data_IF_631855312485
#
_entry.id   IF_631855312485
#
_cell.length_a   1.000
_cell.length_b   1.000
_cell.length_c   1.000
_cell.angle_alpha   90.00
_cell.angle_beta   90.00
_cell.angle_gamma   90.00
#
_symmetry.space_group_name_H-M   'P 1'
#
loop_
_entity.id
_entity.type
_entity.pdbx_description
1 polymer ?
#
# COMPACT_ATOMS: atom_id res chain seq x y z
N UNK A 1 79.02 23.10 23.55
CA UNK A 1 78.25 21.81 23.02
C UNK A 1 77.83 21.63 21.70
N UNK A 2 78.42 21.64 20.49
CA UNK A 2 77.45 21.74 19.20
C UNK A 2 77.02 20.20 18.50
N UNK A 3 75.86 20.43 18.28
CA UNK A 3 75.76 19.15 17.69
C UNK A 3 75.52 19.45 16.35
N UNK A 4 75.91 18.51 15.21
CA UNK A 4 75.64 18.38 14.02
C UNK A 4 74.56 18.39 13.31
N UNK A 5 74.30 18.54 12.16
CA UNK A 5 73.12 17.94 11.47
C UNK A 5 73.20 16.84 10.88
N UNK A 6 72.04 16.05 10.56
CA UNK A 6 71.97 14.88 9.93
C UNK A 6 71.45 15.19 8.61
N UNK A 7 72.19 14.32 7.76
CA UNK A 7 72.31 14.29 6.49
C UNK A 7 71.16 13.27 5.63
N UNK A 8 70.34 14.15 5.02
CA UNK A 8 69.34 12.72 4.47
C UNK A 8 69.50 12.90 2.85
N UNK A 9 69.12 11.67 2.69
CA UNK A 9 69.56 11.23 1.28
C UNK A 9 68.62 11.47 0.48
N UNK A 10 69.12 11.97 -1.05
CA UNK A 10 68.40 11.67 -2.24
C UNK A 10 67.88 10.63 -2.81
N UNK A 11 66.62 10.64 -2.95
CA UNK A 11 65.81 9.78 -3.93
C UNK A 11 65.71 10.07 -5.06
N UNK A 12 66.80 9.32 -6.34
CA UNK A 12 65.92 9.80 -7.66
C UNK A 12 65.28 9.12 -8.01
N UNK A 13 63.94 10.15 -8.32
CA UNK A 13 62.76 9.49 -9.33
C UNK A 13 62.92 8.86 -10.25
N UNK A 14 62.43 7.71 -10.53
CA UNK A 14 62.38 7.08 -11.65
C UNK A 14 60.51 7.64 -12.39
N UNK A 15 60.36 8.60 -13.49
CA UNK A 15 59.33 8.83 -14.16
C UNK A 15 58.93 8.04 -14.90
N UNK A 16 57.79 7.21 -14.55
CA UNK A 16 57.21 6.25 -15.40
C UNK A 16 56.32 7.13 -16.22
N UNK A 17 56.53 7.50 -17.45
CA UNK A 17 55.17 7.48 -18.33
C UNK A 17 54.28 6.65 -18.53
N UNK A 18 53.21 6.70 -17.57
CA UNK A 18 52.05 6.25 -18.19
C UNK A 18 51.44 6.87 -19.65
N UNK A 19 51.25 6.34 -20.73
CA UNK A 19 50.67 7.14 -21.71
C UNK A 19 49.17 6.55 -21.75
N UNK A 20 48.22 6.78 -21.41
CA UNK A 20 46.98 7.19 -21.33
C UNK A 20 46.48 7.04 -22.80
N UNK A 21 46.36 5.92 -23.24
CA UNK A 21 45.69 6.03 -24.74
C UNK A 21 44.07 6.53 -24.47
N UNK A 22 43.21 7.30 -24.73
CA UNK A 22 42.32 7.84 -24.62
C UNK A 22 41.28 7.63 -25.71
N UNK A 23 40.48 6.25 -25.63
CA UNK A 23 39.90 5.31 -25.92
C UNK A 23 38.47 6.78 -26.12
N UNK A 24 37.76 7.18 -26.88
CA UNK A 24 36.58 8.04 -26.96
C UNK A 24 35.60 7.15 -27.07
N UNK A 25 34.81 6.58 -26.10
CA UNK A 25 34.07 5.90 -26.15
C UNK A 25 32.89 6.78 -26.73
N UNK A 26 31.82 6.76 -27.22
CA UNK A 26 31.16 7.32 -27.52
C UNK A 26 30.41 7.71 -27.05
N UNK A 27 29.49 8.83 -26.28
CA UNK A 27 28.57 9.24 -25.33
C UNK A 27 27.27 8.73 -25.62
N UNK A 28 26.85 7.83 -25.32
CA UNK A 28 25.32 7.44 -25.80
C UNK A 28 24.94 8.62 -24.95
N UNK A 29 23.99 9.44 -25.62
CA UNK A 29 22.70 10.32 -24.76
C UNK A 29 22.21 9.30 -23.64
N UNK A 30 22.73 10.12 -22.55
CA UNK A 30 22.34 10.17 -21.40
C UNK A 30 20.39 9.81 -21.31
N UNK A 31 19.88 9.25 -21.55
CA UNK A 31 18.55 8.77 -21.36
C UNK A 31 18.45 9.48 -20.14
N UNK A 32 18.15 11.01 -19.94
CA UNK A 32 17.27 11.39 -18.17
C UNK A 32 16.20 10.47 -18.12
N UNK A 33 16.61 9.70 -16.82
CA UNK A 33 15.79 9.06 -15.93
C UNK A 33 14.64 10.17 -15.94
N UNK A 34 13.89 9.59 -16.76
CA UNK A 34 12.00 10.13 -16.59
C UNK A 34 11.75 9.59 -15.47
N UNK A 35 11.84 11.92 -14.46
CA UNK A 35 11.04 11.72 -12.95
C UNK A 35 9.58 10.72 -13.10
N UNK A 36 9.31 9.74 -12.40
CA UNK A 36 8.29 8.62 -12.64
C UNK A 36 7.11 9.38 -11.78
N UNK A 37 6.07 10.38 -12.22
CA UNK A 37 5.57 11.18 -11.86
C UNK A 37 3.67 9.72 -11.53
N UNK A 38 3.58 9.71 -10.55
CA UNK A 38 2.33 8.83 -10.02
C UNK A 38 0.92 9.28 -9.72
N UNK A 39 0.31 9.94 -10.17
CA UNK A 39 -1.52 10.36 -10.08
C UNK A 39 -2.81 9.63 -9.92
N UNK A 40 -2.96 9.67 -9.00
CA UNK A 40 -4.47 8.97 -8.35
C UNK A 40 -5.67 10.07 -7.55
N UNK A 41 -7.15 9.76 -7.55
CA UNK A 41 -7.84 9.97 -7.26
C UNK A 41 -7.75 9.84 -5.35
N UNK A 42 -8.49 10.65 -4.47
CA UNK A 42 -9.01 10.41 -2.98
C UNK A 42 -10.09 11.10 -2.69
N UNK A 43 -10.62 10.12 -1.81
CA UNK A 43 -11.44 10.78 -1.10
C UNK A 43 -11.15 10.88 0.57
N UNK A 44 -11.11 12.13 0.80
CA UNK A 44 -10.79 12.37 2.38
C UNK A 44 -11.81 12.88 3.20
N UNK A 45 -12.26 12.25 4.44
CA UNK A 45 -12.76 12.88 5.93
C UNK A 45 -11.42 13.49 6.81
N UNK A 46 -10.44 14.10 6.41
CA UNK A 46 -10.15 15.36 7.13
C UNK A 46 -10.08 16.63 6.86
N UNK A 47 -9.86 17.44 7.81
CA UNK A 47 -9.86 18.94 7.52
C UNK A 47 -8.61 19.55 6.95
N UNK A 48 -9.17 20.07 6.15
CA UNK A 48 -7.81 21.13 5.41
C UNK A 48 -7.00 22.00 6.68
N UNK A 49 -5.53 21.89 6.46
CA UNK A 49 -4.91 22.80 7.41
C UNK A 49 -4.83 24.25 7.00
N UNK A 50 -5.01 24.38 5.86
CA UNK A 50 -4.49 25.81 5.16
C UNK A 50 -3.07 25.99 4.91
N UNK A 51 -2.45 24.94 4.70
CA UNK A 51 -0.95 24.74 4.40
C UNK A 51 -0.53 25.00 3.27
N UNK A 52 0.18 25.95 2.22
CA UNK A 52 0.64 25.95 1.06
C UNK A 52 1.45 24.70 0.61
N UNK A 53 2.19 23.70 1.62
CA UNK A 53 2.70 22.84 1.37
C UNK A 53 1.91 21.81 0.94
N UNK A 54 1.60 20.83 -0.32
CA UNK A 54 1.12 19.68 -1.11
C UNK A 54 0.74 18.64 0.32
N UNK A 55 1.94 18.35 0.88
CA UNK A 55 1.98 17.25 1.77
C UNK A 55 1.21 17.48 2.84
N UNK A 56 1.21 18.87 3.55
CA UNK A 56 0.27 19.11 4.69
C UNK A 56 -0.87 19.76 4.41
N UNK A 57 -1.52 19.63 2.63
CA UNK A 57 -2.89 19.95 2.64
C UNK A 57 -4.03 19.83 3.62
N UNK A 58 -4.03 18.40 4.12
CA UNK A 58 -5.13 18.01 5.27
C UNK A 58 -4.05 17.57 6.54
N UNK A 59 -5.01 17.77 7.79
CA UNK A 59 -4.64 16.88 8.80
C UNK A 59 -5.14 15.88 9.54
N UNK A 60 -5.11 15.51 10.69
CA UNK A 60 -5.53 14.57 11.32
C UNK A 60 -7.47 14.30 11.96
N UNK A 61 -8.24 15.98 11.93
CA UNK A 61 -8.98 16.32 12.18
C UNK A 61 -10.07 15.78 11.30
N UNK A 62 -11.02 15.30 11.77
CA UNK A 62 -12.78 15.37 10.89
C UNK A 62 -13.16 16.29 10.63
N UNK A 63 -13.52 15.99 8.88
CA UNK A 63 -14.31 16.68 8.41
C UNK A 63 -15.29 15.65 7.40
N UNK A 64 -16.25 17.11 6.81
CA UNK A 64 -16.97 16.38 6.21
C UNK A 64 -16.34 15.59 4.64
N UNK A 65 -16.71 14.93 3.68
CA UNK A 65 -16.07 14.17 2.85
C UNK A 65 -15.46 15.14 1.48
N UNK A 66 -14.31 15.19 1.30
CA UNK A 66 -13.78 15.73 -0.01
C UNK A 66 -13.02 14.62 -0.63
N UNK A 67 -12.59 15.03 -2.07
CA UNK A 67 -12.62 14.88 -2.86
C UNK A 67 -11.04 15.35 -4.05
N UNK A 68 -10.50 14.59 -4.64
CA UNK A 68 -8.87 15.24 -5.37
C UNK A 68 -8.35 14.43 -6.51
N UNK A 69 -7.01 14.46 -6.73
CA UNK A 69 -6.39 14.27 -7.32
C UNK A 69 -5.05 14.28 -6.01
N UNK A 70 -4.30 13.48 -5.43
CA UNK A 70 -2.53 13.82 -5.47
C UNK A 70 -2.03 13.25 -6.57
N UNK A 71 -0.53 14.01 -6.44
CA UNK A 71 0.53 13.57 -7.23
C UNK A 71 1.29 13.61 -6.39
N UNK A 72 2.08 12.68 -6.76
CA UNK A 72 3.82 12.09 -5.96
C UNK A 72 4.59 11.98 -7.08
N UNK A 73 5.73 12.54 -6.83
CA UNK A 73 6.75 12.83 -7.69
C UNK A 73 8.13 11.86 -7.06
N UNK A 74 9.43 10.66 -7.67
CA UNK A 74 10.23 10.32 -7.07
C UNK A 74 11.03 11.63 -6.76
N UNK A 75 12.14 11.75 -6.02
CA UNK A 75 13.03 12.73 -5.65
C UNK A 75 14.45 12.49 -7.27
N UNK A 76 14.67 13.64 -7.44
CA UNK A 76 15.72 14.04 -8.57
C UNK A 76 16.78 13.11 -8.03
N UNK A 77 17.66 12.07 -7.92
CA UNK A 77 18.90 11.76 -6.67
C UNK A 77 20.38 12.12 -7.48
N UNK A 78 19.96 12.75 -9.05
CA UNK A 78 21.09 12.93 -10.15
C UNK A 78 22.29 11.72 -9.51
N UNK A 79 23.46 12.24 -9.32
CA UNK A 79 24.57 11.22 -9.37
C UNK A 79 24.30 9.96 -8.20
N UNK A 80 23.40 10.12 -7.58
CA UNK A 80 23.00 9.39 -6.32
C UNK A 80 22.26 8.41 -7.12
N UNK A 81 21.60 8.31 -7.88
CA UNK A 81 20.43 7.64 -8.32
C UNK A 81 20.51 5.75 -8.51
N UNK A 82 21.90 5.63 -8.71
CA UNK A 82 22.13 4.26 -9.29
C UNK A 82 22.54 3.83 -7.21
N UNK A 83 22.81 4.67 -6.52
CA UNK A 83 22.61 3.78 -4.75
C UNK A 83 21.58 3.73 -4.63
N UNK A 84 20.34 4.55 -4.84
CA UNK A 84 18.77 3.99 -4.69
C UNK A 84 18.41 2.66 -4.74
N UNK A 85 19.14 2.42 -6.21
CA UNK A 85 18.54 1.05 -6.94
C UNK A 85 19.15 0.31 -6.14
N UNK A 86 19.81 0.37 -4.89
CA UNK A 86 20.71 -0.77 -4.31
C UNK A 86 20.11 -0.42 -2.53
N UNK A 87 19.13 0.31 -2.55
CA UNK A 87 18.55 0.54 -1.30
C UNK A 87 17.55 -0.22 -0.87
N UNK A 88 17.25 -1.05 0.35
CA UNK A 88 16.28 -1.91 0.51
C UNK A 88 15.01 -1.05 0.64
N UNK A 89 13.75 -1.66 -0.56
CA UNK A 89 12.79 -0.85 -1.09
C UNK A 89 11.41 -0.40 0.31
N UNK A 90 11.98 -0.46 1.41
CA UNK A 90 11.23 0.30 2.15
C UNK A 90 11.90 1.52 2.53
N UNK A 91 12.60 1.86 2.30
CA UNK A 91 13.43 3.10 1.88
C UNK A 91 12.77 4.10 0.43
N UNK A 92 12.50 3.64 -0.11
CA UNK A 92 11.95 4.18 -1.37
C UNK A 92 10.64 5.11 -0.62
N UNK A 93 9.67 4.93 0.02
CA UNK A 93 9.04 5.84 0.68
C UNK A 93 9.65 7.34 0.99
N UNK A 94 10.76 7.21 1.45
CA UNK A 94 11.59 8.41 1.38
C UNK A 94 11.98 9.14 0.24
N UNK A 95 12.05 8.37 -0.34
CA UNK A 95 12.53 9.25 -2.33
C UNK A 95 11.47 9.94 -2.71
N UNK A 96 9.99 9.50 -2.44
CA UNK A 96 8.76 10.67 -2.67
C UNK A 96 8.32 11.96 -2.32
N UNK A 97 7.95 12.59 -2.65
CA UNK A 97 7.60 13.65 -2.59
C UNK A 97 5.74 13.79 -2.81
N UNK A 98 5.44 14.73 -2.32
CA UNK A 98 4.29 15.06 -2.74
C UNK A 98 3.99 16.67 -3.19
N UNK A 99 3.88 16.62 -4.53
CA UNK A 99 4.26 17.71 -5.80
C UNK A 99 2.89 18.11 -5.50
N UNK A 100 2.12 18.25 -5.71
CA UNK A 100 0.21 18.32 -5.97
C UNK A 100 -1.24 17.98 -4.96
N UNK A 101 -1.40 18.71 -4.71
CA UNK A 101 -2.86 18.42 -4.18
C UNK A 101 -4.10 18.79 -4.31
N UNK A 102 -4.92 18.66 -5.46
CA UNK A 102 -5.47 19.08 -6.04
C UNK A 102 -7.25 18.65 -5.65
N UNK A 103 -7.90 19.90 -5.12
CA UNK A 103 -9.53 19.35 -4.18
C UNK A 103 -10.20 19.58 -5.35
N UNK A 104 -10.90 18.27 -5.93
CA UNK A 104 -12.04 18.71 -7.16
C UNK A 104 -13.63 18.21 -6.28
N UNK A 105 -14.69 18.77 -6.77
CA UNK A 105 -15.86 17.98 -7.00
C UNK A 105 -15.97 16.53 -6.62
N UNK A 106 -16.46 15.56 -6.19
CA UNK A 106 -17.04 14.52 -5.74
C UNK A 106 -17.29 13.45 -7.60
N UNK A 107 -18.08 14.65 -8.26
CA UNK A 107 -18.81 13.99 -9.43
C UNK A 107 -17.62 14.01 -10.46
N UNK A 108 -16.58 15.37 -10.36
CA UNK A 108 -15.58 15.08 -11.12
C UNK A 108 -14.28 13.82 -11.47
N UNK A 109 -14.38 13.73 -9.92
CA UNK A 109 -13.09 12.60 -9.94
C UNK A 109 -14.09 11.11 -10.06
N UNK A 110 -15.26 10.90 -9.89
CA UNK A 110 -15.84 9.64 -10.55
C UNK A 110 -15.91 9.95 -11.73
N UNK A 111 -16.40 11.07 -12.34
CA UNK A 111 -15.86 10.76 -14.11
C UNK A 111 -14.58 10.67 -14.43
N UNK A 112 -13.59 11.24 -13.92
CA UNK A 112 -12.02 11.03 -14.07
C UNK A 112 -11.86 9.38 -14.11
N UNK A 113 -12.46 8.88 -13.19
CA UNK A 113 -12.26 7.43 -12.32
C UNK A 113 -12.77 6.77 -13.86
N UNK A 114 -14.40 6.95 -13.87
CA UNK A 114 -15.11 6.35 -15.10
C UNK A 114 -14.23 6.29 -16.63
N UNK A 115 -13.68 7.45 -17.21
CA UNK A 115 -12.73 7.12 -18.00
C UNK A 115 -11.89 6.45 -18.33
N UNK A 116 -11.14 6.39 -16.99
CA UNK A 116 -9.75 5.76 -17.07
C UNK A 116 -9.66 4.12 -16.39
N UNK A 117 -10.85 3.98 -15.54
CA UNK A 117 -10.37 2.68 -14.71
C UNK A 117 -10.84 1.20 -16.12
N UNK A 118 -11.45 1.25 -17.17
CA UNK A 118 -11.80 0.52 -17.66
C UNK A 118 -13.21 -0.55 -17.35
N UNK A 119 -13.06 -2.12 -18.03
CA UNK A 119 -14.06 -2.79 -17.98
C UNK A 119 -14.18 -3.05 -16.47
N UNK A 120 -12.96 -2.96 -15.58
CA UNK A 120 -13.29 -3.92 -14.33
C UNK A 120 -13.53 -2.55 -13.12
N UNK A 121 -13.55 -1.30 -13.76
CA UNK A 121 -14.50 -0.42 -12.44
C UNK A 121 -13.07 -0.13 -11.38
N UNK A 122 -13.67 1.02 -10.33
CA UNK A 122 -12.34 1.20 -9.33
C UNK A 122 -11.74 -0.03 -8.04
N UNK A 123 -11.02 0.36 -7.61
CA UNK A 123 -10.00 -0.74 -6.68
C UNK A 123 -9.92 0.45 -5.64
N UNK A 124 -11.13 0.60 -4.30
CA UNK A 124 -11.18 1.24 -3.07
C UNK A 124 -10.37 0.44 -2.48
N UNK A 125 -9.15 1.82 -2.01
CA UNK A 125 -8.41 1.43 -1.25
C UNK A 125 -8.17 1.84 0.12
N UNK A 126 -8.19 1.38 0.79
CA UNK A 126 -8.10 1.87 3.14
C UNK A 126 -6.99 1.73 3.49
N UNK A 127 -6.85 3.06 3.58
CA UNK A 127 -5.28 2.71 4.62
C UNK A 127 -5.25 2.38 6.07
N UNK A 128 -4.25 1.90 6.32
CA UNK A 128 -4.17 1.33 7.76
C UNK A 128 -3.81 2.51 8.95
N UNK A 129 -3.76 2.59 10.29
CA UNK A 129 -3.18 3.23 11.70
C UNK A 129 -1.66 4.02 11.27
N UNK A 130 -1.67 5.37 11.91
CA UNK A 130 -0.72 5.62 11.74
C UNK A 130 0.24 6.72 10.29
N UNK A 131 -1.06 7.11 9.73
CA UNK A 131 -0.66 7.68 8.34
C UNK A 131 -1.35 9.11 8.65
N UNK A 132 -0.62 9.94 8.60
CA UNK A 132 -0.85 11.24 7.97
C UNK A 132 -0.93 11.29 6.66
N UNK A 133 -1.23 12.72 6.00
CA UNK A 133 -1.94 13.49 4.58
C UNK A 133 -0.68 12.43 3.87
N UNK A 134 0.40 13.31 3.81
CA UNK A 134 1.30 13.02 3.32
C UNK A 134 1.75 11.79 3.12
N UNK A 135 2.33 11.04 4.37
CA UNK A 135 2.59 9.18 3.97
C UNK A 135 1.94 8.95 3.31
N UNK A 136 0.53 8.92 3.35
CA UNK A 136 -0.64 8.02 3.05
C UNK A 136 -0.76 8.44 1.67
N UNK A 137 -0.52 9.34 1.01
CA UNK A 137 -0.68 10.04 -0.67
C UNK A 137 0.71 8.76 -0.91
N UNK A 138 2.24 9.21 -0.49
CA UNK A 138 3.20 8.65 -0.44
C UNK A 138 3.07 6.85 -0.68
N UNK A 139 2.21 6.35 0.45
CA UNK A 139 2.44 5.05 0.32
C UNK A 139 1.47 4.05 -0.70
N UNK A 140 0.12 5.44 -1.02
CA UNK A 140 -1.06 4.85 -2.02
C UNK A 140 -0.47 4.63 -2.96
N UNK A 141 0.72 5.77 -3.66
CA UNK A 141 1.32 5.47 -4.77
C UNK A 141 2.15 4.28 -5.12
N UNK A 142 2.60 3.94 -4.07
CA UNK A 142 3.91 2.69 -3.88
C UNK A 142 2.28 1.32 -4.23
N UNK A 143 1.79 1.85 -3.36
CA UNK A 143 0.68 0.74 -3.48
C UNK A 143 0.06 0.17 -4.76
N UNK A 144 -0.20 1.26 -5.22
CA UNK A 144 -0.58 1.79 -6.75
C UNK A 144 -0.23 1.04 -8.06
N UNK A 145 1.23 1.18 -7.98
CA UNK A 145 2.54 1.00 -8.46
C UNK A 145 2.21 -0.42 -8.30
N UNK A 146 2.72 -0.80 -7.14
CA UNK A 146 3.09 -2.53 -7.00
C UNK A 146 1.71 -3.27 -7.40
N UNK A 147 1.10 -3.00 -7.56
CA UNK A 147 -0.44 -3.71 -7.27
C UNK A 147 -0.67 -3.42 -8.87
N UNK A 148 -0.20 -2.66 -9.89
CA UNK A 148 -0.50 -2.62 -10.49
C UNK A 148 -2.04 -1.69 -11.35
N UNK A 149 -2.40 -0.82 -10.43
CA UNK A 149 -3.95 -0.24 -10.39
C UNK A 149 -4.15 1.12 -11.13
N UNK A 150 -3.18 1.58 -12.12
CA UNK A 150 -3.20 2.66 -12.90
C UNK A 150 -4.49 2.70 -13.39
N UNK A 151 -5.34 4.25 -13.09
CA UNK A 151 -6.05 4.38 -14.05
C UNK A 151 -7.28 3.99 -13.13
N UNK A 152 -7.10 2.63 -12.03
CA UNK A 152 -8.64 2.29 -11.56
C UNK A 152 -8.35 2.93 -10.19
N UNK A 153 -7.22 2.80 -9.93
CA UNK A 153 -7.37 3.09 -7.95
C UNK A 153 -7.97 4.33 -7.26
N UNK A 154 -8.17 4.22 -6.12
CA UNK A 154 -8.77 5.43 -5.60
C UNK A 154 -8.49 4.92 -4.09
N UNK A 155 -7.93 6.09 -3.77
CA UNK A 155 -7.61 6.13 -2.06
C UNK A 155 -8.41 6.71 -1.15
N UNK A 156 -9.28 5.92 -0.26
CA UNK A 156 -9.88 6.64 0.65
C UNK A 156 -9.17 6.71 2.36
N UNK A 157 -9.29 8.03 2.34
CA UNK A 157 -8.42 8.69 3.59
C UNK A 157 -9.49 9.32 4.66
N UNK A 158 -9.26 7.80 5.73
CA UNK A 158 -9.78 8.54 6.97
C UNK A 158 -8.84 9.30 7.55
N UNK A 159 -9.45 10.03 8.70
CA UNK A 159 -8.71 11.15 9.90
C UNK A 159 -7.66 10.27 10.76
N UNK A 160 -6.65 9.35 10.49
CA UNK A 160 -5.49 9.13 11.09
C UNK A 160 -4.61 9.92 11.43
N UNK A 161 -4.14 9.97 12.99
CA UNK A 161 -3.07 11.02 13.27
C UNK A 161 -2.17 11.47 13.22
N UNK A 162 -1.33 9.99 12.30
CA UNK A 162 -0.01 9.74 11.97
C UNK A 162 1.31 9.55 13.24
N UNK A 163 0.65 9.59 14.48
CA UNK A 163 1.39 9.52 15.57
C UNK A 163 1.10 8.26 16.02
N UNK A 164 2.18 7.31 16.83
CA UNK A 164 2.03 5.91 16.97
C UNK A 164 1.30 5.55 18.37
N UNK A 165 1.23 6.76 19.26
CA UNK A 165 1.12 7.06 20.53
C UNK A 165 -0.76 6.91 20.62
N UNK A 166 -1.66 7.10 19.31
CA UNK A 166 -2.89 7.40 18.95
C UNK A 166 -3.73 6.27 18.86
N UNK A 167 -3.36 5.10 18.60
CA UNK A 167 -4.32 3.70 18.56
C UNK A 167 -5.14 3.88 18.81
N UNK A 168 -5.81 4.44 19.76
CA UNK A 168 -7.24 4.50 20.11
C UNK A 168 -8.16 5.18 19.69
N UNK A 169 -7.40 6.49 19.35
CA UNK A 169 -7.81 7.85 18.70
C UNK A 169 -8.23 7.74 17.30
N UNK A 170 -6.82 7.08 16.56
CA UNK A 170 -7.39 6.55 15.13
C UNK A 170 -8.91 5.02 15.44
N UNK A 171 -8.22 4.62 15.86
CA UNK A 171 -10.07 3.45 16.21
C UNK A 171 -10.84 4.60 16.18
N UNK A 172 -11.07 5.92 16.95
CA UNK A 172 -12.41 6.41 17.78
C UNK A 172 -12.50 7.20 15.85
N UNK A 173 -11.86 7.33 15.67
CA UNK A 173 -11.71 8.00 13.96
C UNK A 173 -11.76 7.24 12.79
N UNK A 174 -11.61 6.17 12.45
CA UNK A 174 -12.46 5.04 11.78
C UNK A 174 -13.34 4.57 11.96
N UNK A 175 -13.97 4.34 13.35
CA UNK A 175 -15.62 3.97 13.38
C UNK A 175 -16.31 5.52 12.96
N UNK A 176 -16.27 6.61 13.57
CA UNK A 176 -16.76 8.10 12.97
C UNK A 176 -16.60 7.86 11.19
N UNK A 177 -15.62 7.15 10.55
CA UNK A 177 -15.68 6.78 8.67
C UNK A 177 -16.27 6.38 8.51
N UNK A 178 -16.82 5.00 9.49
CA UNK A 178 -17.63 4.06 8.84
C UNK A 178 -18.98 4.16 8.08
N UNK A 179 -19.67 5.32 8.33
CA UNK A 179 -20.67 5.61 7.22
C UNK A 179 -20.99 5.90 6.30
N UNK A 180 -19.35 6.99 5.91
CA UNK A 180 -18.99 7.79 4.40
C UNK A 180 -18.68 6.71 4.25
N UNK A 181 -17.68 5.32 4.48
CA UNK A 181 -17.16 4.32 3.88
C UNK A 181 -18.36 3.34 2.82
N UNK A 182 -19.24 3.26 4.00
CA UNK A 182 -20.44 2.89 3.53
C UNK A 182 -21.16 3.24 2.21
N UNK A 183 -21.41 4.29 2.35
CA UNK A 183 -22.11 5.08 1.13
C UNK A 183 -20.98 5.31 0.10
N UNK A 184 -20.01 5.65 0.31
CA UNK A 184 -18.33 5.58 -0.80
C UNK A 184 -18.53 4.25 -1.85
N UNK A 185 -18.70 3.32 -0.74
CA UNK A 185 -18.59 1.78 -1.50
C UNK A 185 -20.30 1.79 -2.42
N UNK A 186 -20.99 2.01 -1.68
CA UNK A 186 -22.56 1.48 -2.34
C UNK A 186 -22.42 2.48 -3.10
N UNK A 187 -22.75 4.15 -3.38
CA UNK A 187 -22.12 4.85 -5.06
C UNK A 187 -21.31 4.70 -5.84
N UNK A 188 -20.27 3.78 -5.60
CA UNK A 188 -19.15 3.05 -6.41
C UNK A 188 -20.01 2.15 -7.13
N UNK A 189 -20.72 1.00 -6.72
CA UNK A 189 -21.31 -0.21 -7.12
C UNK A 189 -22.28 0.67 -8.08
N UNK A 190 -23.53 1.20 -7.70
CA UNK A 190 -24.37 2.17 -8.60
C UNK A 190 -23.59 2.87 -9.91
N UNK A 191 -22.52 3.41 -10.03
CA UNK A 191 -22.16 4.09 -10.70
C UNK A 191 -21.11 2.87 -11.61
N UNK A 192 -20.59 2.06 -11.13
CA UNK A 192 -19.93 1.41 -12.31
C UNK A 192 -20.38 -0.19 -12.07
N UNK A 193 -21.58 -0.61 -11.72
CA UNK A 193 -22.27 -1.56 -11.99
C UNK A 193 -21.66 -2.99 -11.34
N UNK A 194 -22.61 -3.85 -11.09
CA UNK A 194 -22.52 -4.88 -10.00
C UNK A 194 -21.08 -6.10 -10.51
N UNK A 195 -20.37 -6.08 -9.22
CA UNK A 195 -19.13 -6.83 -9.64
C UNK A 195 -18.34 -6.08 -10.15
N UNK A 196 -17.80 -4.73 -10.23
CA UNK A 196 -16.96 -4.09 -10.88
C UNK A 196 -16.30 -2.75 -10.00
N UNK A 197 -16.71 -3.09 -8.42
CA UNK A 197 -16.07 -2.62 -7.58
C UNK A 197 -15.06 -3.35 -6.63
N UNK A 198 -13.77 -3.06 -6.53
CA UNK A 198 -13.06 -3.95 -5.47
C UNK A 198 -12.86 -3.12 -4.58
N UNK A 199 -13.05 -3.89 -3.62
CA UNK A 199 -12.84 -2.99 -1.76
C UNK A 199 -11.46 -3.59 -1.15
N UNK A 200 -10.48 -2.51 -0.91
CA UNK A 200 -9.34 -3.33 -0.40
C UNK A 200 -8.87 -2.29 0.91
N UNK A 201 -8.78 -3.16 1.78
CA UNK A 201 -8.23 -2.38 2.97
C UNK A 201 -6.74 -3.18 3.89
N UNK A 202 -6.37 -1.81 4.24
CA UNK A 202 -4.64 -2.46 5.18
C UNK A 202 -4.98 -2.28 6.59
N UNK A 203 -4.72 -2.99 7.31
CA UNK A 203 -4.39 -3.09 8.75
C UNK A 203 -5.58 -2.52 9.44
N UNK A 204 -5.69 -1.73 10.36
CA UNK A 204 -6.39 -1.09 11.06
C UNK A 204 -7.84 -0.27 9.53
N UNK A 205 -7.49 -0.30 8.50
CA UNK A 205 -8.40 -0.02 7.21
C UNK A 205 -9.09 -1.09 6.82
N UNK A 206 -8.49 -2.19 7.02
CA UNK A 206 -9.04 -3.19 6.66
C UNK A 206 -10.30 -4.05 7.69
N UNK A 207 -9.85 -3.64 9.15
CA UNK A 207 -11.17 -3.66 10.14
C UNK A 207 -12.55 -2.43 9.71
N UNK A 208 -12.16 -1.64 9.22
CA UNK A 208 -13.18 -0.31 8.70
C UNK A 208 -13.54 -1.15 7.29
N UNK A 209 -13.14 -1.34 6.36
CA UNK A 209 -13.64 -2.18 5.39
C UNK A 209 -14.32 -3.63 5.69
N UNK A 210 -14.20 -4.54 6.72
CA UNK A 210 -15.33 -5.36 7.09
C UNK A 210 -16.58 -4.66 7.82
N UNK A 211 -16.50 -3.86 8.73
CA UNK A 211 -17.72 -3.25 9.44
C UNK A 211 -18.54 -2.32 8.43
N UNK A 212 -18.02 -1.43 7.31
CA UNK A 212 -18.58 -0.86 6.41
C UNK A 212 -19.07 -1.93 5.49
N UNK A 213 -18.67 -3.08 4.74
CA UNK A 213 -19.66 -3.86 4.23
C UNK A 213 -20.18 -4.38 5.11
N UNK A 214 -20.57 -4.78 6.08
CA UNK A 214 -21.37 -5.59 7.29
C UNK A 214 -22.50 -4.36 7.46
N UNK A 215 -22.72 -3.11 7.37
CA UNK A 215 -23.10 -1.72 7.37
C UNK A 215 -24.47 -1.77 5.23
N UNK A 216 -23.21 -2.31 4.50
CA UNK A 216 -23.57 -2.23 3.10
C UNK A 216 -24.78 -3.49 3.07
N UNK A 217 -24.16 -4.60 3.62
CA UNK A 217 -25.35 -5.86 3.60
C UNK A 217 -26.27 -5.44 4.29
N UNK A 218 -25.99 -4.93 5.36
CA UNK A 218 -27.71 -4.39 6.23
C UNK A 218 -28.42 -3.71 4.89
N UNK A 219 -27.88 -2.35 4.60
CA UNK A 219 -28.76 -1.56 3.82
C UNK A 219 -28.54 -2.39 2.30
N UNK A 220 -28.42 -2.58 1.80
CA UNK A 220 -28.40 -3.22 0.49
C UNK A 220 -28.30 -4.86 -0.02
N UNK A 221 -28.54 -5.59 0.56
CA UNK A 221 -28.39 -7.29 0.64
C UNK A 221 -28.43 -7.07 -0.71
N UNK A 222 -28.62 -7.11 -1.77
CA UNK A 222 -28.51 -7.16 -3.07
C UNK A 222 -27.35 -6.63 -3.81
N UNK A 223 -26.81 -5.85 -3.28
CA UNK A 223 -25.20 -5.12 -3.92
C UNK A 223 -24.25 -6.51 -4.39
N UNK A 224 -23.62 -6.14 -5.05
CA UNK A 224 -22.38 -7.29 -5.62
C UNK A 224 -21.46 -6.64 -5.68
N UNK A 225 -20.64 -6.68 -5.04
CA UNK A 225 -19.09 -6.20 -5.15
C UNK A 225 -18.07 -7.50 -6.32
N UNK A 226 -16.71 -7.00 -6.22
CA UNK A 226 -15.69 -7.58 -7.00
C UNK A 226 -14.95 -8.35 -5.99
N UNK A 227 -13.61 -7.98 -6.19
CA UNK A 227 -12.87 -8.36 -4.81
C UNK A 227 -12.23 -7.75 -3.79
N UNK A 228 -13.39 -8.83 -2.64
CA UNK A 228 -12.47 -7.99 -1.27
C UNK A 228 -11.10 -8.22 -0.51
N UNK A 229 -10.37 -7.33 -0.34
CA UNK A 229 -8.96 -7.73 -0.18
C UNK A 229 -8.50 -7.39 0.73
N UNK A 230 -7.73 -8.29 2.04
CA UNK A 230 -7.91 -7.87 3.20
C UNK A 230 -6.32 -8.02 3.79
N UNK A 231 -5.39 -7.06 3.64
CA UNK A 231 -4.07 -7.12 3.81
C UNK A 231 -3.69 -6.79 5.39
N UNK A 232 -3.09 -7.86 5.71
CA UNK A 232 -2.74 -7.36 7.13
C UNK A 232 -4.21 -7.49 8.19
N UNK A 233 -4.89 -7.63 8.09
CA UNK A 233 -6.16 -7.01 8.52
C UNK A 233 -6.57 -7.51 10.47
N UNK A 234 -6.03 -5.89 10.92
CA UNK A 234 -6.17 -6.04 12.15
C UNK A 234 -7.45 -5.64 13.11
N UNK A 235 -8.00 -7.16 12.47
CA UNK A 235 -9.42 -7.19 13.30
C UNK A 235 -9.69 -8.26 14.35
N UNK A 236 -9.94 -8.83 15.69
CA UNK A 236 -10.03 -9.92 16.16
C UNK A 236 -10.72 -11.06 15.02
N UNK A 237 -10.30 -11.94 15.31
CA UNK A 237 -10.57 -13.21 14.24
C UNK A 237 -11.99 -13.82 14.62
N UNK A 238 -12.77 -14.01 15.99
CA UNK A 238 -13.59 -14.57 16.07
C UNK A 238 -14.93 -13.17 15.63
N UNK A 239 -14.84 -11.82 15.83
CA UNK A 239 -15.55 -10.99 15.36
C UNK A 239 -15.86 -11.38 14.02
N UNK A 240 -14.84 -11.55 12.66
CA UNK A 240 -14.42 -11.51 11.67
C UNK A 240 -15.46 -12.60 11.13
N UNK A 241 -15.50 -13.94 11.69
CA UNK A 241 -16.25 -15.33 11.43
C UNK A 241 -17.54 -15.08 12.23
N UNK A 242 -17.97 -14.18 12.88
CA UNK A 242 -19.53 -13.80 12.68
C UNK A 242 -20.61 -12.63 11.78
N UNK A 243 -19.39 -12.27 11.06
CA UNK A 243 -19.91 -10.86 10.50
C UNK A 243 -19.68 -11.60 9.10
N UNK A 244 -18.68 -12.95 8.54
CA UNK A 244 -18.26 -13.25 7.46
C UNK A 244 -19.50 -13.60 6.71
N UNK A 245 -20.71 -14.47 7.24
CA UNK A 245 -21.89 -15.03 6.77
C UNK A 245 -22.64 -13.64 6.06
N UNK A 246 -22.30 -12.05 6.69
CA UNK A 246 -23.46 -11.35 5.92
C UNK A 246 -22.41 -10.41 4.56
N UNK A 247 -21.54 -10.32 4.64
CA UNK A 247 -20.41 -10.02 4.05
C UNK A 247 -19.92 -10.66 2.50
N UNK A 248 -19.85 -12.46 3.15
CA UNK A 248 -19.89 -13.26 1.47
C UNK A 248 -20.35 -13.00 0.68
N UNK A 249 -21.87 -12.88 0.77
CA UNK A 249 -23.08 -13.12 -0.38
C UNK A 249 -22.50 -11.88 -0.85
N UNK A 250 -22.40 -10.83 -0.47
CA UNK A 250 -21.96 -9.06 -1.31
C UNK A 250 -20.72 -9.15 -2.24
N UNK A 251 -20.03 -9.70 -1.70
CA UNK A 251 -18.23 -10.11 -2.55
C UNK A 251 -17.81 -11.03 -3.60
N UNK A 252 -17.60 -11.03 -4.76
CA UNK A 252 -17.32 -12.00 -5.58
C UNK A 252 -16.47 -12.76 -5.03
N UNK A 253 -15.22 -12.64 -4.52
CA UNK A 253 -14.32 -13.03 -3.65
C UNK A 253 -13.62 -12.04 -2.16
N UNK A 254 -13.84 -13.33 -1.17
CA UNK A 254 -13.04 -11.90 -0.19
C UNK A 254 -11.19 -12.87 0.05
N UNK A 255 -10.09 -12.56 -0.01
CA UNK A 255 -8.80 -12.50 -0.06
C UNK A 255 -8.46 -11.91 0.93
N UNK A 256 -7.55 -12.79 1.98
CA UNK A 256 -6.81 -12.52 3.47
C UNK A 256 -5.53 -12.92 2.86
N UNK A 257 -4.23 -11.17 3.09
CA UNK A 257 -3.16 -12.05 3.41
C UNK A 257 -3.01 -11.81 5.26
N UNK A 258 -2.10 -13.08 5.30
CA UNK A 258 -1.63 -13.50 6.51
C UNK A 258 -0.21 -13.72 6.86
N UNK A 259 0.38 -13.44 7.96
CA UNK A 259 1.69 -13.83 7.86
C UNK A 259 2.42 -14.07 9.65
N UNK A 260 3.07 -14.79 9.57
CA UNK A 260 3.36 -14.83 11.49
C UNK A 260 4.63 -13.50 11.92
N UNK A 261 5.36 -12.97 10.99
CA UNK A 261 6.30 -12.57 11.15
C UNK A 261 5.38 -10.49 11.33
N UNK A 262 4.62 -10.49 11.17
CA UNK A 262 3.76 -9.25 11.91
C UNK A 262 3.85 -9.00 13.11
N UNK A 263 5.17 -7.25 13.18
CA UNK A 263 4.94 -6.99 14.59
C UNK A 263 3.90 -6.05 15.52
N UNK A 264 3.22 -5.05 14.23
CA UNK A 264 2.14 -4.40 15.02
C UNK A 264 0.99 -5.66 14.91
N UNK A 265 0.68 -6.47 14.35
CA UNK A 265 -0.36 -7.38 14.42
C UNK A 265 -0.56 -8.13 16.03
N UNK A 266 0.97 -8.43 16.27
CA UNK A 266 0.99 -9.46 17.57
C UNK A 266 1.37 -8.41 18.38
N UNK A 267 1.36 -7.05 18.14
CA UNK A 267 0.87 -6.14 19.35
C UNK A 267 0.16 -6.23 19.84
N UNK A 268 -0.85 -5.65 18.30
CA UNK A 268 -2.35 -5.46 18.77
C UNK A 268 -3.00 -6.52 19.25
N UNK A 269 -2.49 -8.31 18.84
CA UNK A 269 -3.35 -8.92 19.67
C UNK A 269 -2.95 -9.10 21.04
N UNK A 270 -1.90 -8.71 21.69
CA UNK A 270 -1.76 -8.88 23.10
C UNK A 270 -2.51 -7.48 23.37
N UNK A 271 -2.60 -6.15 22.80
CA UNK A 271 -3.43 -5.34 23.48
C UNK A 271 -5.20 -5.69 23.35
N UNK A 272 -5.68 -6.69 22.67
CA UNK A 272 -6.87 -6.69 22.69
C UNK A 272 -7.35 -7.94 23.25
N UNK A 273 -6.15 -8.65 23.61
CA UNK A 273 -6.13 -9.83 24.36
C UNK A 273 -7.11 -10.99 23.33
N UNK A 274 -7.07 -11.39 21.98
CA UNK A 274 -7.60 -12.06 20.92
C UNK A 274 -6.84 -12.04 19.92
N UNK A 275 -6.49 -13.16 18.90
CA UNK A 275 -5.59 -13.77 17.77
C UNK A 275 -6.68 -12.03 16.55
N UNK A 276 -5.18 -11.64 15.88
CA UNK A 276 -5.67 -10.96 14.78
C UNK A 276 -5.82 -11.71 13.57
N UNK A 277 -7.14 -11.43 12.73
CA UNK A 277 -7.42 -11.99 11.47
C UNK A 277 -6.03 -12.25 10.21
N UNK A 278 -5.25 -11.13 10.58
CA UNK A 278 -3.77 -11.24 9.93
C UNK A 278 -2.62 -11.61 10.45
N UNK A 279 -2.75 -12.53 11.31
CA UNK A 279 -1.73 -13.31 11.80
C UNK A 279 -2.14 -14.57 11.61
N UNK A 280 -0.99 -15.52 10.19
CA UNK A 280 -0.89 -16.86 10.03
C UNK A 280 -0.59 -17.61 11.61
N UNK A 281 -1.70 -18.62 11.17
CA UNK A 281 -1.78 -19.74 12.31
C UNK A 281 -2.96 -19.80 12.85
N UNK A 282 -3.98 -19.07 12.29
CA UNK A 282 -5.55 -19.17 13.18
C UNK A 282 -6.28 -20.60 12.74
N UNK A 283 -7.05 -20.86 12.89
CA UNK A 283 -8.16 -21.90 12.02
C UNK A 283 -8.97 -21.28 11.44
N UNK A 284 -8.48 -21.26 10.03
CA UNK A 284 -9.59 -20.76 9.42
C UNK A 284 -10.35 -21.46 8.48
N UNK A 285 -10.42 -22.80 9.17
CA UNK A 285 -11.37 -24.04 8.13
C UNK A 285 -12.41 -24.17 8.06
N UNK A 286 -13.37 -23.22 9.46
CA UNK A 286 -14.62 -22.74 9.62
C UNK A 286 -14.86 -20.86 8.18
N UNK A 287 -14.08 -20.66 7.58
CA UNK A 287 -14.31 -19.46 6.75
C UNK A 287 -14.63 -19.93 5.41
N UNK A 288 -15.82 -20.06 5.12
CA UNK A 288 -16.59 -20.68 3.82
C UNK A 288 -16.61 -18.76 3.20
N UNK A 289 -15.66 -19.44 1.46
CA UNK A 289 -16.21 -18.93 0.65
C UNK A 289 -14.60 -17.62 0.86
N UNK A 290 -13.59 -17.47 1.54
CA UNK A 290 -12.63 -16.99 1.78
C UNK A 290 -11.18 -17.76 1.50
N UNK A 291 -10.17 -16.86 0.43
CA UNK A 291 -9.27 -17.34 0.41
C UNK A 291 -7.66 -16.65 1.28
N UNK A 292 -7.17 -17.34 2.09
CA UNK A 292 -6.09 -16.82 2.51
C UNK A 292 -5.16 -17.25 2.14
N UNK A 293 -3.93 -16.55 1.95
CA UNK A 293 -2.64 -16.39 1.46
C UNK A 293 -1.67 -16.12 2.57
N UNK A 294 -0.68 -17.14 2.84
CA UNK A 294 0.18 -16.80 3.50
C UNK A 294 1.60 -16.63 3.39
N UNK A 295 1.92 -15.29 4.13
CA UNK A 295 3.01 -14.73 3.46
C UNK A 295 4.51 -15.50 3.89
N UNK A 296 3.97 -16.10 5.31
CA UNK A 296 5.06 -16.05 6.04
C UNK A 296 6.46 -16.91 5.57
N UNK A 297 6.55 -17.35 4.28
CA UNK A 297 8.08 -17.73 3.70
C UNK A 297 8.27 -16.56 3.13
N UNK A 298 8.02 -15.49 3.12
CA UNK A 298 8.06 -14.38 2.31
C UNK A 298 9.81 -13.47 3.19
N UNK A 299 10.70 -13.13 2.62
CA UNK A 299 11.30 -12.32 3.27
C UNK A 299 10.86 -10.84 4.38
N UNK A 300 10.82 -10.50 5.24
CA UNK A 300 10.47 -9.35 5.82
C UNK A 300 11.14 -7.77 5.22
N UNK A 301 9.99 -7.88 4.69
CA UNK A 301 10.02 -6.43 3.99
C UNK A 301 10.24 -5.01 5.26
N UNK A 302 10.84 -4.48 5.31
CA UNK A 302 11.13 -3.40 6.45
C UNK A 302 11.28 -4.08 7.45
N UNK A 303 11.40 -3.34 8.93
CA UNK A 303 11.48 -3.22 10.24
C UNK A 303 10.43 -3.86 11.01
N UNK A 304 9.18 -3.91 10.32
CA UNK A 304 7.83 -4.30 11.40
C UNK A 304 7.23 -5.38 10.89
N UNK A 305 7.25 -6.31 9.03
CA UNK A 305 7.28 -6.93 8.55
C UNK A 305 5.46 -6.94 7.86
N UNK A 306 4.75 -5.50 8.03
CA UNK A 306 3.28 -5.15 8.00
C UNK A 306 3.35 -4.45 6.48
N UNK A 307 3.79 -4.10 5.38
CA UNK A 307 3.76 -3.73 4.57
C UNK A 307 4.15 -4.10 3.67
N UNK A 308 4.18 -5.14 3.37
CA UNK A 308 4.50 -6.45 2.17
C UNK A 308 3.92 -6.14 0.89
N UNK A 309 2.41 -5.48 0.71
CA UNK A 309 1.62 -5.09 0.01
C UNK A 309 2.34 -3.99 -1.07
N UNK A 310 3.00 -3.18 0.26
CA UNK A 310 4.01 -2.06 -0.84
C UNK A 310 5.01 -2.49 -1.27
N UNK A 311 5.68 -3.30 -0.74
CA UNK A 311 7.37 -3.34 -0.94
C UNK A 311 7.35 -4.83 -1.41
N UNK A 312 6.59 -5.75 -0.90
CA UNK A 312 7.15 -7.19 -1.96
C UNK A 312 6.14 -7.21 -3.05
N UNK A 313 7.19 -7.41 -4.44
CA UNK A 313 6.98 -7.99 -5.54
C UNK A 313 6.45 -8.87 -6.12
N UNK A 314 6.67 -10.17 -5.28
CA UNK A 314 5.45 -11.34 -5.04
C UNK A 314 4.22 -11.21 -4.75
N UNK A 315 3.98 -10.13 -3.62
CA UNK A 315 2.50 -10.06 -3.15
C UNK A 315 2.05 -8.79 -4.16
N UNK A 316 2.66 -8.00 -4.90
CA UNK A 316 2.45 -7.36 -5.97
C UNK A 316 1.63 -7.98 -7.35
N UNK A 317 2.82 -8.70 -7.45
CA UNK A 317 2.16 -9.64 -8.25
C UNK A 317 0.78 -10.54 -8.56
N UNK A 318 0.67 -11.16 -7.00
CA UNK A 318 -0.06 -12.14 -6.84
C UNK A 318 -1.41 -11.03 -6.88
N UNK A 319 -1.44 -9.88 -6.21
CA UNK A 319 -2.45 -8.64 -6.47
C UNK A 319 -3.02 -7.91 -7.88
N UNK A 320 -2.22 -8.45 -8.70
CA UNK A 320 -2.36 -7.57 -9.54
C UNK A 320 -2.90 -9.21 -10.71
N UNK A 321 -2.94 -9.95 -10.42
CA UNK A 321 -3.24 -11.32 -11.07
C UNK A 321 -5.14 -11.58 -10.48
N UNK A 322 -4.97 -11.27 -8.97
CA UNK A 322 -6.54 -11.09 -8.69
C UNK A 322 -6.92 -9.51 -8.87
N UNK A 323 -6.51 -8.77 -8.59
CA UNK A 323 -7.43 -7.40 -9.21
C UNK A 323 -7.72 -7.16 -10.71
N UNK A 324 -6.69 -7.64 -11.74
CA UNK A 324 -6.73 -7.29 -13.04
C UNK A 324 -6.95 -8.44 -13.84
N UNK A 325 -6.85 -9.52 -13.42
CA UNK A 325 -7.52 -10.45 -14.33
C UNK A 325 -8.27 -11.50 -13.32
N UNK A 326 -8.75 -11.32 -12.29
CA UNK A 326 -9.80 -12.18 -11.58
C UNK A 326 -9.35 -13.84 -11.25
N UNK A 327 -7.94 -13.91 -11.24
CA UNK A 327 -7.64 -15.20 -11.26
C UNK A 327 -7.79 -15.43 -9.51
N UNK A 328 -8.75 -16.52 -9.34
CA UNK A 328 -8.92 -17.05 -8.10
C UNK A 328 -7.45 -17.87 -7.58
N UNK A 329 -7.20 -18.50 -6.16
CA UNK A 329 -5.96 -18.59 -5.73
C UNK A 329 -5.83 -20.01 -6.35
N UNK A 330 -6.45 -20.82 -6.65
CA UNK A 330 -6.28 -22.09 -7.11
C UNK A 330 -5.42 -21.84 -8.82
N UNK A 331 -5.95 -20.93 -9.34
CA UNK A 331 -5.14 -20.41 -10.72
C UNK A 331 -3.66 -19.29 -10.44
N UNK A 332 -3.89 -18.48 -9.47
CA UNK A 332 -2.45 -17.82 -9.10
C UNK A 332 -1.33 -18.48 -9.21
N UNK A 333 -0.37 -18.43 -10.01
CA UNK A 333 1.14 -18.47 -10.36
C UNK A 333 1.95 -17.99 -8.61
N UNK A 334 2.71 -18.79 -8.42
CA UNK A 334 3.42 -18.33 -7.28
C UNK A 334 2.74 -18.86 -5.66
N UNK A 335 1.45 -19.40 -6.01
CA UNK A 335 0.56 -19.83 -4.69
C UNK A 335 0.91 -21.53 -4.81
N UNK A 336 0.77 -22.09 -3.38
CA UNK A 336 0.92 -23.14 -3.55
C UNK A 336 0.42 -23.88 -2.28
N UNK A 337 -0.90 -24.85 -2.40
CA UNK A 337 -2.20 -25.41 -1.94
C UNK A 337 -1.57 -25.76 -0.49
N UNK A 338 -2.15 -25.48 0.81
CA UNK A 338 -1.57 -26.14 1.90
C UNK A 338 -2.39 -26.75 2.74
N UNK A 339 -3.77 -26.03 2.46
CA UNK A 339 -5.47 -26.35 3.14
C UNK A 339 -6.79 -26.20 1.93
N UNK A 340 -7.77 -26.60 2.33
CA UNK A 340 -9.02 -26.55 1.32
C UNK A 340 -8.66 -24.84 1.62
N UNK A 341 -8.59 -23.65 2.61
CA UNK A 341 -8.78 -22.59 1.96
C UNK A 341 -7.80 -21.16 2.09
N UNK A 342 -6.37 -22.37 2.21
CA UNK A 342 -4.68 -21.72 2.42
C UNK A 342 -3.85 -22.06 1.55
N UNK A 343 -3.61 -20.85 0.96
CA UNK A 343 -2.34 -21.31 -0.30
C UNK A 343 -1.17 -20.43 0.86
N UNK A 344 0.18 -20.78 0.28
CA UNK A 344 1.61 -20.16 0.72
C UNK A 344 2.14 -19.48 -0.87
N UNK A 345 2.25 -18.43 0.04
CA UNK A 345 2.79 -17.73 -1.50
C UNK A 345 4.50 -18.13 -1.38
N UNK A 346 4.89 -18.06 -2.48
CA UNK A 346 6.76 -18.45 -2.81
C UNK A 346 7.06 -16.68 -3.01
N UNK A 347 8.65 -16.62 -2.20
CA UNK A 347 9.25 -15.85 -2.78
C UNK A 347 9.58 -15.85 -4.52
N UNK A 348 9.71 -14.84 -5.27
CA UNK A 348 10.08 -14.58 -6.65
C UNK A 348 11.12 -15.13 -6.71
N UNK A 349 12.06 -15.56 -7.82
CA UNK A 349 13.59 -16.21 -7.97
C UNK A 349 14.64 -14.94 -7.99
N UNK A 350 13.82 -13.98 -7.55
CA UNK A 350 14.59 -12.43 -7.67
C UNK A 350 14.63 -11.67 -6.36
N UNK A 351 13.76 -12.31 -5.22
CA UNK A 351 13.59 -11.79 -4.12
C UNK A 351 14.44 -12.38 -3.56
#
# INVERSE_FOLDING_TARGET
MKLDPLTVPRFTGIIVFLIVSTWAFPMSSTAQAEIQSLEFPYFTLRNRTGSPEPGDAYGGERSDLKAGLCRVEELDLGVLAPLADLAPNFLLEELLRVQDVQELDIATVLEGLAASAGERGPALYVHGYYIGFEKGCRRAALFQQNADLSGRFLWFSWPSDGAAAYYTHDEADLYWSLPDLADTIIKLEQRFGSKNVDVIGHSLGARGVILALAEVANRDPDIRLGHVVLLAPDVDFGIFERILPRIAPIAESITIYATTGDRPLALSAQLHGYPRLGEAGNDVSGLTGVEVIDLSDLPSEGPTGHLYHIYSRAVGEDLRRLLNAGERADGRQGLVVQSENVWRLRPTARE
#
